data_IF_996018958240
#
_entry.id   IF_996018958240
#
_cell.length_a   1.000
_cell.length_b   1.000
_cell.length_c   1.000
_cell.angle_alpha   90.00
_cell.angle_beta   90.00
_cell.angle_gamma   90.00
#
_symmetry.space_group_name_H-M   'P 1'
#
loop_
_entity.id
_entity.type
_entity.pdbx_description
1 polymer ?
#
# COMPACT_ATOMS: atom_id res chain seq x y z
N UNK A 1 -13.85 52.01 47.88
CA UNK A 1 -12.66 51.04 47.53
C UNK A 1 -12.74 50.09 46.06
N UNK A 2 -12.64 50.45 44.78
CA UNK A 2 -12.45 49.51 44.20
C UNK A 2 -11.64 48.07 44.06
N UNK A 3 -11.88 47.09 44.39
CA UNK A 3 -11.33 46.30 44.10
C UNK A 3 -11.00 45.82 42.17
N UNK A 4 -9.45 45.88 41.93
CA UNK A 4 -8.89 45.67 40.90
C UNK A 4 -8.65 44.12 41.05
N UNK A 5 -9.41 43.17 40.13
CA UNK A 5 -9.42 41.93 39.37
C UNK A 5 -8.12 42.03 38.03
N UNK A 6 -7.22 41.27 38.87
CA UNK A 6 -6.00 40.93 37.98
C UNK A 6 -6.48 40.43 37.30
N UNK A 7 -6.75 40.07 35.77
CA UNK A 7 -7.06 39.07 34.76
C UNK A 7 -5.91 38.40 34.39
N UNK A 8 -5.70 37.42 34.72
CA UNK A 8 -4.11 36.59 34.29
C UNK A 8 -4.53 36.02 32.92
N UNK A 9 -3.76 36.40 32.29
CA UNK A 9 -2.91 36.59 30.88
C UNK A 9 -3.67 35.08 30.04
N UNK A 10 -4.09 34.93 29.23
CA UNK A 10 -4.61 33.07 29.27
C UNK A 10 -3.17 32.08 28.41
N UNK A 11 -2.36 32.90 28.08
CA UNK A 11 -0.96 32.22 28.00
C UNK A 11 -0.06 31.50 29.73
N UNK A 12 -0.31 32.45 30.75
CA UNK A 12 -0.34 32.44 32.13
C UNK A 12 -0.89 31.00 32.67
N UNK A 13 -2.08 31.20 32.53
CA UNK A 13 -3.42 30.06 32.64
C UNK A 13 -2.65 28.58 31.86
N UNK A 14 -2.37 28.61 30.89
CA UNK A 14 -1.86 27.53 29.77
C UNK A 14 -0.70 26.87 30.36
N UNK A 15 0.15 27.65 30.54
CA UNK A 15 1.86 27.42 31.34
C UNK A 15 1.60 26.42 32.66
N UNK A 16 0.54 27.25 33.27
CA UNK A 16 0.11 26.83 34.83
C UNK A 16 -0.63 24.83 34.97
N UNK A 17 -1.52 24.80 34.21
CA UNK A 17 -2.09 23.90 33.33
C UNK A 17 -0.99 22.63 33.48
N UNK A 18 -0.11 23.16 32.13
CA UNK A 18 0.75 21.98 31.82
C UNK A 18 1.45 21.57 32.62
N UNK A 19 2.41 22.33 33.42
CA UNK A 19 3.02 22.13 35.07
C UNK A 19 2.33 21.13 35.97
N UNK A 20 0.60 21.43 36.36
CA UNK A 20 0.47 20.61 36.69
C UNK A 20 -0.31 19.31 36.88
N UNK A 21 -0.19 19.07 35.08
CA UNK A 21 -0.17 17.86 34.91
C UNK A 21 1.11 17.10 34.91
N UNK A 22 2.30 17.31 35.13
CA UNK A 22 3.69 16.12 35.02
C UNK A 22 3.49 16.23 36.06
N UNK A 23 3.64 17.11 37.38
CA UNK A 23 3.83 17.18 38.43
C UNK A 23 2.82 15.66 39.08
N UNK A 24 1.21 15.91 38.66
CA UNK A 24 -0.05 14.90 38.84
C UNK A 24 0.65 13.92 38.31
N UNK A 25 1.50 14.18 37.27
CA UNK A 25 1.23 12.32 37.12
C UNK A 25 2.56 11.59 37.55
N UNK A 26 4.03 12.34 38.08
CA UNK A 26 5.03 11.82 38.30
C UNK A 26 4.36 11.51 40.18
N UNK A 27 3.63 12.53 40.37
CA UNK A 27 2.93 12.02 41.80
C UNK A 27 2.34 10.49 42.77
N UNK A 28 1.36 10.65 40.97
CA UNK A 28 0.50 9.39 40.45
C UNK A 28 1.40 7.89 40.86
N UNK A 29 2.68 8.23 40.00
CA UNK A 29 3.46 6.59 39.72
C UNK A 29 4.18 6.52 41.27
N UNK A 30 4.81 7.66 41.67
CA UNK A 30 5.45 7.23 42.92
C UNK A 30 4.24 7.05 44.51
N UNK A 31 3.35 7.01 43.84
CA UNK A 31 2.50 6.63 45.19
C UNK A 31 1.36 5.53 45.27
N UNK A 32 1.92 4.57 43.52
CA UNK A 32 1.42 3.63 43.20
C UNK A 32 2.12 2.77 43.69
N UNK A 33 3.60 2.64 44.07
CA UNK A 33 4.64 1.90 44.20
C UNK A 33 4.80 1.57 45.39
N UNK A 34 4.20 2.48 46.15
CA UNK A 34 4.76 2.40 47.91
C UNK A 34 3.36 1.51 48.47
N UNK A 35 1.72 1.57 47.87
CA UNK A 35 0.70 0.68 48.26
C UNK A 35 0.92 -0.43 48.54
N UNK A 36 1.70 -1.00 47.48
CA UNK A 36 1.45 -2.41 47.20
C UNK A 36 2.38 -3.55 47.62
N UNK A 37 3.04 -3.55 48.42
CA UNK A 37 3.37 -4.66 49.20
C UNK A 37 2.76 -5.87 48.84
N UNK A 38 2.63 -6.42 47.94
CA UNK A 38 2.74 -8.03 47.37
C UNK A 38 3.63 -8.74 46.61
N UNK A 39 4.20 -9.58 46.85
CA UNK A 39 5.40 -10.15 45.51
C UNK A 39 4.01 -10.56 44.39
N UNK A 40 3.82 -10.27 43.26
CA UNK A 40 3.45 -10.84 41.74
C UNK A 40 4.48 -9.70 41.28
N UNK A 41 4.75 -10.57 39.99
CA UNK A 41 5.45 -10.41 39.36
C UNK A 41 4.90 -8.94 38.15
N UNK A 42 5.60 -7.92 38.24
CA UNK A 42 4.90 -6.60 37.41
C UNK A 42 4.73 -7.17 36.35
N UNK A 43 3.98 -7.41 35.81
CA UNK A 43 3.34 -7.45 33.85
C UNK A 43 2.95 -5.90 33.55
N UNK A 44 4.66 -5.31 33.03
CA UNK A 44 3.98 -4.32 32.65
C UNK A 44 3.07 -4.28 31.58
N UNK A 45 1.91 -3.16 31.99
CA UNK A 45 1.04 -3.01 30.84
C UNK A 45 1.72 -2.90 29.50
N UNK A 46 1.44 -3.55 28.42
CA UNK A 46 2.14 -3.61 26.87
C UNK A 46 1.20 -2.38 26.32
N UNK A 47 1.97 -0.84 26.35
CA UNK A 47 1.63 0.34 25.86
C UNK A 47 1.20 -0.35 24.56
N UNK A 48 0.27 -0.32 24.08
CA UNK A 48 -0.24 -0.29 22.43
C UNK A 48 0.31 0.48 22.02
N UNK A 49 1.56 0.32 21.10
CA UNK A 49 1.09 1.28 20.13
C UNK A 49 0.73 2.00 19.15
N UNK A 50 -0.22 3.07 18.97
CA UNK A 50 -1.35 3.18 17.75
C UNK A 50 0.02 2.07 16.50
N UNK A 51 -0.83 1.22 15.84
CA UNK A 51 0.08 0.80 14.67
C UNK A 51 -0.29 1.45 13.78
N UNK A 52 0.35 2.68 13.29
CA UNK A 52 0.95 3.17 12.20
C UNK A 52 0.99 1.71 11.15
N UNK A 53 0.40 1.43 10.35
CA UNK A 53 0.76 0.31 8.94
C UNK A 53 1.48 0.15 8.59
N UNK A 54 2.98 -0.06 9.10
CA UNK A 54 4.10 0.53 8.45
C UNK A 54 4.24 -1.46 8.18
N UNK A 55 4.00 -1.97 7.65
CA UNK A 55 4.33 -3.63 7.13
C UNK A 55 5.91 -3.71 7.74
N UNK A 56 6.08 -4.21 9.05
CA UNK A 56 7.36 -4.47 9.31
C UNK A 56 7.92 -5.42 8.06
N UNK A 57 8.69 -4.35 7.61
CA UNK A 57 9.83 -5.46 6.61
C UNK A 57 10.66 -6.23 7.46
N UNK A 58 10.82 -7.82 7.26
CA UNK A 58 11.34 -8.79 7.99
C UNK A 58 12.54 -8.74 7.64
N UNK A 59 13.60 -8.88 8.51
CA UNK A 59 14.91 -9.16 8.45
C UNK A 59 16.19 -9.48 7.43
N UNK A 60 14.78 -10.58 7.05
CA UNK A 60 15.59 -11.32 6.00
C UNK A 60 15.10 -10.56 4.23
N UNK A 61 13.87 -10.44 4.37
CA UNK A 61 13.38 -9.47 2.76
C UNK A 61 14.04 -8.33 3.28
N UNK A 62 14.82 -7.31 3.88
CA UNK A 62 15.67 -6.17 4.15
C UNK A 62 17.15 -6.75 3.94
N UNK A 63 17.45 -7.93 3.97
CA UNK A 63 18.77 -8.36 4.01
C UNK A 63 18.86 -8.74 2.83
N UNK A 64 17.78 -9.70 1.68
CA UNK A 64 17.93 -9.72 0.58
C UNK A 64 17.63 -8.63 -0.62
N UNK A 65 16.97 -7.41 -0.11
CA UNK A 65 16.99 -6.11 -0.62
C UNK A 65 18.23 -5.08 -0.52
N UNK A 66 18.95 -5.66 0.41
CA UNK A 66 20.45 -5.43 0.29
C UNK A 66 20.99 -5.85 -0.73
N UNK A 67 21.22 -7.12 -0.51
CA UNK A 67 22.09 -7.89 -1.51
C UNK A 67 21.86 -7.44 -2.78
N UNK A 68 21.02 -7.39 -2.87
CA UNK A 68 20.48 -7.60 -4.97
C UNK A 68 20.42 -5.96 -5.22
N UNK A 69 20.35 -4.52 -3.89
CA UNK A 69 20.52 -3.22 -4.38
C UNK A 69 22.57 -3.75 -4.95
N UNK A 70 23.02 -4.42 -4.08
CA UNK A 70 24.81 -4.20 -4.56
C UNK A 70 24.54 -5.25 -5.69
N UNK A 71 24.11 -6.71 -5.52
CA UNK A 71 24.32 -7.03 -6.92
C UNK A 71 23.99 -6.15 -8.62
N UNK A 72 22.73 -5.24 -8.13
CA UNK A 72 22.19 -4.70 -9.33
C UNK A 72 22.90 -2.89 -9.79
N UNK A 73 23.78 -3.21 -8.81
CA UNK A 73 24.71 -2.10 -9.05
C UNK A 73 26.36 -2.27 -10.17
N UNK A 74 26.67 -3.59 -9.42
CA UNK A 74 27.84 -4.31 -9.93
C UNK A 74 27.61 -4.71 -11.29
N UNK A 75 26.54 -5.75 -11.26
CA UNK A 75 25.96 -5.91 -12.30
C UNK A 75 24.08 -5.32 -13.32
N UNK A 76 24.33 -4.24 -13.15
CA UNK A 76 23.26 -3.40 -14.02
C UNK A 76 22.33 -4.36 -15.18
N UNK A 77 22.97 -5.49 -16.19
CA UNK A 77 22.74 -6.09 -17.22
C UNK A 77 21.90 -6.97 -16.99
N UNK A 78 21.87 -7.14 -15.58
CA UNK A 78 21.08 -8.44 -14.94
C UNK A 78 19.64 -8.43 -14.69
N UNK A 79 18.68 -8.57 -15.88
CA UNK A 79 17.37 -8.75 -16.08
C UNK A 79 16.78 -9.21 -14.64
N UNK A 80 17.62 -10.61 -13.93
CA UNK A 80 16.59 -11.62 -13.26
C UNK A 80 17.09 -10.68 -11.86
N UNK A 81 17.91 -10.06 -11.60
CA UNK A 81 18.21 -9.60 -10.31
C UNK A 81 17.44 -8.44 -10.51
N UNK A 82 17.03 -7.78 -11.47
CA UNK A 82 16.00 -6.25 -11.22
C UNK A 82 14.55 -6.80 -11.19
N UNK A 83 14.36 -7.73 -12.02
CA UNK A 83 12.69 -8.52 -11.50
C UNK A 83 12.82 -8.78 -10.02
N UNK A 84 13.83 -9.63 -9.49
CA UNK A 84 13.33 -9.98 -8.03
C UNK A 84 13.39 -8.82 -6.87
N UNK A 85 14.89 -7.96 -7.28
CA UNK A 85 14.39 -6.86 -6.71
C UNK A 85 13.15 -5.63 -6.25
N UNK A 86 12.05 -5.90 -7.83
CA UNK A 86 11.12 -5.66 -8.10
C UNK A 86 10.32 -5.92 -7.04
N UNK A 87 9.86 -7.18 -7.22
CA UNK A 87 9.39 -7.98 -6.44
C UNK A 87 9.08 -7.91 -4.82
N UNK A 88 10.63 -8.13 -4.55
CA UNK A 88 10.51 -7.88 -3.36
C UNK A 88 10.41 -6.24 -2.79
N UNK A 89 10.27 -5.16 -3.58
CA UNK A 89 9.82 -4.18 -2.80
C UNK A 89 8.36 -3.60 -3.00
N UNK A 90 7.65 -4.98 -3.77
CA UNK A 90 6.70 -5.03 -4.25
C UNK A 90 5.54 -5.59 -3.15
N UNK A 91 6.49 -6.75 -2.93
CA UNK A 91 5.94 -7.35 -1.39
C UNK A 91 6.31 -6.70 -0.28
N UNK A 92 7.17 -6.00 0.18
CA UNK A 92 7.23 -5.06 1.19
C UNK A 92 6.54 -3.32 0.89
N UNK A 93 5.93 -3.46 -0.37
CA UNK A 93 5.02 -2.11 -0.37
C UNK A 93 5.64 -0.93 -0.58
N UNK A 94 6.91 -1.09 -0.96
CA UNK A 94 7.89 -0.17 -1.36
C UNK A 94 7.69 0.71 -2.75
N UNK A 95 6.55 0.98 -3.77
CA UNK A 95 6.08 0.92 -4.46
C UNK A 95 6.70 1.76 -5.43
N UNK A 96 7.16 3.16 -4.95
CA UNK A 96 8.26 3.92 -6.20
C UNK A 96 9.49 2.86 -6.26
N UNK A 97 10.06 1.90 -5.52
CA UNK A 97 11.32 1.17 -5.59
C UNK A 97 11.23 0.58 -6.26
N UNK A 98 9.75 -0.39 -6.40
CA UNK A 98 9.57 -1.48 -7.58
C UNK A 98 9.16 -0.95 -8.89
N UNK A 99 8.59 0.11 -8.86
CA UNK A 99 8.52 0.78 -10.02
C UNK A 99 9.94 1.16 -11.02
N UNK A 100 11.02 1.64 -10.10
CA UNK A 100 12.00 1.84 -10.55
C UNK A 100 12.72 0.63 -10.60
N UNK A 101 12.91 -0.53 -10.32
CA UNK A 101 13.34 -1.63 -10.45
C UNK A 101 12.55 -2.69 -11.87
N UNK A 102 11.31 -2.63 -12.03
CA UNK A 102 10.91 -3.15 -13.07
C UNK A 102 10.92 -2.57 -14.16
N UNK A 103 10.85 -1.14 -14.20
CA UNK A 103 11.46 -0.13 -15.35
C UNK A 103 13.04 -0.80 -15.99
N UNK A 104 13.91 -1.15 -15.19
CA UNK A 104 15.06 -1.37 -15.65
C UNK A 104 14.87 -2.32 -15.94
N UNK A 105 14.20 -3.46 -15.55
CA UNK A 105 13.94 -5.02 -15.84
C UNK A 105 13.68 -4.82 -17.55
N UNK A 106 12.37 -4.47 -17.82
CA UNK A 106 12.02 -3.64 -18.84
C UNK A 106 12.67 -2.75 -19.69
N UNK A 107 13.65 -2.39 -19.86
CA UNK A 107 14.24 -1.66 -20.28
C UNK A 107 15.29 -2.91 -20.92
N UNK A 108 16.06 -3.83 -20.52
CA UNK A 108 16.51 -4.84 -21.07
C UNK A 108 16.08 -5.89 -21.26
N UNK A 109 14.80 -6.30 -20.98
CA UNK A 109 13.91 -7.17 -21.41
C UNK A 109 12.36 -6.68 -21.48
N UNK A 110 11.94 -6.10 -22.98
CA UNK A 110 10.93 -5.06 -23.00
C UNK A 110 9.61 -5.88 -23.14
N UNK A 111 9.77 -7.39 -23.58
CA UNK A 111 8.85 -8.44 -23.98
C UNK A 111 8.53 -9.22 -22.80
N UNK A 112 8.31 -8.69 -21.20
CA UNK A 112 8.01 -9.39 -20.14
C UNK A 112 6.60 -8.99 -20.23
N UNK A 113 5.62 -9.26 -20.51
CA UNK A 113 3.93 -9.58 -20.08
C UNK A 113 3.94 -9.28 -18.49
N UNK A 114 4.33 -10.07 -18.06
CA UNK A 114 4.36 -10.41 -16.65
C UNK A 114 4.83 -9.46 -15.49
N UNK A 115 5.76 -8.97 -15.50
CA UNK A 115 6.47 -7.45 -15.33
C UNK A 115 6.34 -6.35 -16.21
N UNK A 116 5.55 -6.52 -16.60
CA UNK A 116 4.97 -5.07 -17.21
C UNK A 116 3.35 -5.04 -16.68
N UNK A 117 3.13 -5.90 -16.38
CA UNK A 117 1.78 -6.12 -15.52
C UNK A 117 1.76 -5.80 -13.93
N UNK A 118 2.80 -6.13 -13.26
CA UNK A 118 3.44 -6.09 -11.49
C UNK A 118 3.83 -4.51 -11.48
N UNK A 119 4.65 -3.71 -12.80
CA UNK A 119 4.62 -2.35 -13.00
C UNK A 119 3.51 -1.88 -13.05
N UNK A 120 2.42 -1.96 -13.65
CA UNK A 120 0.89 -1.00 -13.48
C UNK A 120 0.62 -1.59 -12.27
N UNK A 121 0.41 -2.26 -11.60
CA UNK A 121 0.20 -2.92 -10.46
C UNK A 121 0.84 -1.75 -9.61
N UNK A 122 2.15 -1.39 -9.22
CA UNK A 122 2.52 -0.60 -8.51
C UNK A 122 2.59 1.02 -8.95
N UNK A 123 2.15 1.72 -10.31
CA UNK A 123 1.85 2.53 -10.51
C UNK A 123 0.36 3.05 -10.03
N UNK A 124 -0.60 1.63 -9.90
CA UNK A 124 -1.48 2.29 -9.30
C UNK A 124 -1.51 2.54 -7.84
N UNK A 125 -0.62 1.54 -7.26
CA UNK A 125 -0.45 1.26 -5.59
C UNK A 125 -0.12 2.89 -5.15
N UNK A 126 0.74 3.69 -6.47
CA UNK A 126 1.50 4.52 -6.34
C UNK A 126 0.52 5.96 -6.82
N UNK A 127 -0.44 5.67 -6.99
CA UNK A 127 -1.70 6.78 -6.77
C UNK A 127 -1.51 7.42 -8.66
N UNK A 128 -0.77 6.44 -9.66
CA UNK A 128 -0.86 6.81 -10.82
C UNK A 128 -1.98 5.91 -11.48
N UNK A 129 -2.94 6.39 -11.59
CA UNK A 129 -3.66 5.26 -12.19
C UNK A 129 -3.72 5.28 -13.72
N UNK A 130 -3.37 6.35 -14.24
CA UNK A 130 -3.08 6.69 -16.01
C UNK A 130 -1.97 5.91 -16.40
N UNK A 131 -0.97 5.74 -15.68
CA UNK A 131 0.47 5.07 -16.15
C UNK A 131 0.26 3.56 -16.01
N UNK A 132 -0.70 2.82 -14.78
CA UNK A 132 -1.73 1.56 -14.70
C UNK A 132 -1.95 1.33 -15.61
N UNK A 133 -2.92 1.91 -16.42
CA UNK A 133 -3.81 1.68 -17.40
C UNK A 133 -2.74 1.28 -18.60
N UNK A 134 -1.85 2.21 -19.09
CA UNK A 134 -0.81 2.15 -20.14
C UNK A 134 0.09 1.04 -19.65
N UNK A 135 0.60 0.61 -18.73
CA UNK A 135 1.16 -0.59 -18.68
C UNK A 135 0.27 -1.40 -18.93
N UNK A 136 -0.73 -1.97 -18.36
CA UNK A 136 -1.93 -3.17 -18.96
C UNK A 136 -2.37 -3.26 -20.21
N UNK A 137 -2.30 -2.04 -21.10
CA UNK A 137 -2.03 -2.48 -22.01
C UNK A 137 -0.95 -2.76 -22.92
N UNK A 138 0.27 -2.33 -22.48
CA UNK A 138 1.48 -2.88 -23.68
C UNK A 138 1.45 -4.45 -22.63
N UNK A 139 1.31 -4.29 -21.44
CA UNK A 139 0.81 -5.70 -20.99
C UNK A 139 0.30 -7.19 -22.29
N UNK A 140 -0.90 -6.77 -22.07
CA UNK A 140 -1.98 -7.35 -23.22
C UNK A 140 -1.50 -7.38 -24.43
N UNK A 141 -0.53 -6.25 -24.92
CA UNK A 141 0.22 -6.55 -26.79
C UNK A 141 1.06 -7.20 -26.70
N UNK A 142 1.96 -7.17 -25.66
CA UNK A 142 2.94 -8.58 -25.38
C UNK A 142 2.13 -9.57 -25.80
N UNK A 143 1.57 -10.13 -24.86
CA UNK A 143 0.93 -11.74 -24.30
C UNK A 143 -0.62 -11.25 -25.06
N UNK A 144 -1.11 -11.21 -25.54
CA UNK A 144 -2.45 -11.34 -25.72
C UNK A 144 -3.23 -12.41 -24.58
N UNK A 145 -2.66 -13.25 -24.42
CA UNK A 145 -3.37 -14.29 -23.95
C UNK A 145 -3.42 -14.12 -22.22
N UNK A 146 -2.72 -12.95 -21.61
CA UNK A 146 -2.31 -12.06 -20.21
C UNK A 146 -3.92 -11.78 -19.77
N UNK A 147 -4.38 -12.34 -19.00
CA UNK A 147 -5.80 -12.17 -18.84
C UNK A 147 -5.73 -11.17 -17.70
N UNK A 148 -4.70 -11.49 -16.57
CA UNK A 148 -4.59 -10.09 -15.29
C UNK A 148 -4.45 -8.93 -15.99
N UNK A 149 -3.54 -8.41 -16.97
CA UNK A 149 -3.37 -7.57 -17.88
C UNK A 149 -4.78 -6.44 -17.85
N UNK A 150 -5.80 -7.38 -18.63
CA UNK A 150 -6.69 -7.15 -18.74
C UNK A 150 -8.16 -6.67 -17.91
N UNK A 151 -8.17 -8.05 -16.86
CA UNK A 151 -8.33 -7.90 -15.54
C UNK A 151 -8.69 -6.32 -14.82
N UNK A 152 -6.75 -5.93 -14.70
CA UNK A 152 -6.66 -5.13 -13.90
C UNK A 152 -6.83 -4.14 -14.63
N UNK A 153 -6.70 -4.10 -15.77
CA UNK A 153 -6.76 -2.43 -16.22
C UNK A 153 -8.77 -2.03 -16.41
N UNK A 154 -9.59 -2.57 -16.15
CA UNK A 154 -10.35 -2.78 -15.70
C UNK A 154 -11.10 -2.14 -14.31
N UNK A 155 -10.35 -2.65 -13.47
CA UNK A 155 -10.77 -2.58 -12.36
C UNK A 155 -9.94 -0.91 -11.88
N UNK A 156 -8.79 -0.71 -12.64
CA UNK A 156 -8.41 1.03 -12.91
C UNK A 156 -9.32 2.21 -13.38
N UNK A 157 -9.83 0.91 -14.74
CA UNK A 157 -11.11 2.23 -14.95
C UNK A 157 -11.97 2.36 -14.14
N UNK A 158 -12.56 1.58 -13.38
CA UNK A 158 -13.80 1.36 -12.94
C UNK A 158 -13.61 2.29 -11.43
N UNK A 159 -12.59 1.71 -10.70
CA UNK A 159 -12.64 2.41 -9.40
C UNK A 159 -11.49 3.57 -9.35
N UNK A 160 -10.86 3.23 -9.97
CA UNK A 160 -9.80 4.92 -9.78
C UNK A 160 -9.72 5.76 -10.68
N UNK A 161 -10.01 5.66 -12.03
CA UNK A 161 -10.29 6.70 -12.66
C UNK A 161 -12.13 7.03 -13.27
N UNK A 162 -13.31 6.41 -12.52
CA UNK A 162 -14.32 6.03 -12.68
C UNK A 162 -15.04 6.12 -13.66
N UNK A 163 -13.81 5.64 -15.01
CA UNK A 163 -14.23 4.86 -16.29
C UNK A 163 -15.01 3.63 -16.43
N UNK A 164 -16.46 3.78 -15.98
CA UNK A 164 -17.19 2.52 -16.18
C UNK A 164 -17.52 2.35 -17.87
N UNK A 165 -17.44 2.73 -19.03
CA UNK A 165 -17.12 1.95 -20.50
C UNK A 165 -15.98 1.83 -20.76
N UNK A 166 -15.35 2.71 -20.29
CA UNK A 166 -13.63 1.78 -20.54
C UNK A 166 -13.36 0.38 -19.57
N UNK A 167 -13.55 0.29 -18.42
CA UNK A 167 -13.71 -0.87 -17.33
C UNK A 167 -14.94 -1.62 -18.54
N UNK A 168 -15.79 -1.73 -18.61
CA UNK A 168 -16.63 -2.92 -19.57
C UNK A 168 -16.04 -3.17 -20.88
N UNK A 169 -15.08 -2.41 -21.25
CA UNK A 169 -14.82 -2.61 -23.12
C UNK A 169 -13.33 -3.45 -22.22
N UNK A 170 -12.82 -3.22 -21.41
CA UNK A 170 -11.66 -4.12 -20.78
C UNK A 170 -11.92 -5.21 -20.71
N UNK A 171 -13.21 -5.61 -19.83
CA UNK A 171 -13.48 -7.11 -19.26
C UNK A 171 -14.12 -7.37 -20.49
N UNK A 172 -14.95 -6.94 -21.36
CA UNK A 172 -15.97 -7.52 -22.66
C UNK A 172 -14.00 -7.98 -23.70
N UNK A 173 -13.44 -7.52 -23.61
CA UNK A 173 -12.22 -8.45 -24.44
C UNK A 173 -11.33 -9.20 -23.70
N UNK A 174 -11.52 -9.30 -22.38
CA UNK A 174 -11.03 -10.37 -21.87
C UNK A 174 -11.77 -11.59 -22.02
N UNK A 175 -13.48 -11.40 -21.69
CA UNK A 175 -13.92 -12.41 -22.24
C UNK A 175 -14.25 -12.54 -23.62
N UNK A 176 -13.71 -11.90 -24.61
CA UNK A 176 -13.86 -12.44 -26.30
C UNK A 176 -12.52 -13.33 -25.76
N UNK A 177 -11.50 -13.28 -25.29
CA UNK A 177 -10.65 -13.82 -25.62
C UNK A 177 -10.65 -15.10 -24.52
N UNK A 178 -11.44 -14.94 -23.73
CA UNK A 178 -11.63 -16.46 -22.38
C UNK A 178 -13.16 -16.32 -22.15
N UNK A 179 -13.55 -16.81 -22.41
CA UNK A 179 -15.37 -16.94 -22.18
C UNK A 179 -15.50 -17.35 -20.79
N UNK A 180 -14.49 -18.12 -20.51
CA UNK A 180 -14.58 -18.76 -18.68
C UNK A 180 -13.63 -17.88 -17.54
N UNK A 181 -13.10 -16.87 -18.55
CA UNK A 181 -12.25 -15.92 -17.77
C UNK A 181 -13.10 -15.85 -15.79
N UNK A 182 -12.33 -15.70 -15.29
CA UNK A 182 -12.92 -15.60 -13.90
C UNK A 182 -12.53 -14.42 -13.25
N UNK A 183 -12.54 -13.83 -12.13
CA UNK A 183 -12.38 -13.13 -11.00
C UNK A 183 -11.18 -13.62 -10.18
N UNK A 184 -10.67 -13.19 -8.87
CA UNK A 184 -9.49 -13.88 -8.13
C UNK A 184 -10.71 -14.58 -7.21
N UNK A 185 -11.95 -14.48 -7.21
CA UNK A 185 -12.94 -14.14 -6.18
C UNK A 185 -14.01 -15.17 -7.06
N UNK A 186 -13.27 -16.01 -8.05
CA UNK A 186 -14.02 -17.12 -8.78
C UNK A 186 -15.44 -16.43 -9.61
N UNK A 187 -15.52 -14.78 -9.45
CA UNK A 187 -16.73 -14.49 -9.67
C UNK A 187 -16.67 -14.57 -11.44
N UNK A 188 -17.53 -15.30 -12.79
CA UNK A 188 -17.16 -15.05 -13.97
C UNK A 188 -17.41 -13.79 -14.66
N UNK A 189 -16.32 -13.37 -15.37
CA UNK A 189 -16.53 -11.68 -15.96
C UNK A 189 -18.00 -11.88 -16.35
N UNK A 190 -17.82 -12.88 -17.25
CA UNK A 190 -19.25 -12.49 -18.00
C UNK A 190 -20.19 -11.54 -17.28
N UNK A 191 -20.90 -12.81 -16.22
CA UNK A 191 -21.63 -11.80 -15.36
C UNK A 191 -21.54 -10.17 -14.79
N UNK A 192 -19.99 -10.20 -14.22
CA UNK A 192 -19.80 -8.95 -14.24
C UNK A 192 -20.30 -8.00 -15.24
N UNK A 193 -20.14 -8.32 -16.42
CA UNK A 193 -20.33 -7.17 -17.26
C UNK A 193 -21.53 -7.05 -17.91
N UNK A 194 -22.17 -7.77 -17.53
CA UNK A 194 -23.43 -7.68 -17.70
C UNK A 194 -24.53 -7.31 -16.77
N UNK A 195 -23.78 -7.11 -15.10
CA UNK A 195 -24.26 -6.56 -14.00
C UNK A 195 -24.11 -5.29 -14.41
N UNK A 196 -22.97 -4.51 -14.68
CA UNK A 196 -22.96 -3.26 -15.16
C UNK A 196 -23.55 -2.98 -16.03
N UNK A 197 -23.63 -3.36 -17.14
CA UNK A 197 -24.64 -2.94 -18.37
C UNK A 197 -26.09 -2.83 -17.82
N UNK A 198 -26.78 -3.58 -17.22
CA UNK A 198 -27.68 -3.19 -16.72
C UNK A 198 -28.11 -2.07 -15.07
N UNK A 199 -27.04 -1.88 -14.74
CA UNK A 199 -26.94 -0.73 -13.86
C UNK A 199 -26.86 -1.30 -12.75
N UNK A 200 -26.63 -2.60 -12.51
CA UNK A 200 -26.87 -3.31 -11.32
C UNK A 200 -25.46 -3.38 -10.83
N UNK A 201 -25.44 -2.54 -9.85
CA UNK A 201 -24.02 -2.63 -9.05
C UNK A 201 -24.06 -3.75 -8.69
N UNK A 202 -22.31 -4.34 -8.40
CA UNK A 202 -21.89 -5.55 -8.38
C UNK A 202 -22.13 -5.61 -6.73
N UNK A 203 -22.53 -6.34 -5.63
CA UNK A 203 -22.10 -6.47 -4.76
C UNK A 203 -20.72 -7.16 -3.93
#
# INVERSE_FOLDING_TARGET
MKSDSKTVKKETMWLVASIALVVGFMGGVVFGVYKTGSDQPIQTPMVSQPTANKQDISVESAAQIFKLEKTTKENPDDVASWITLGNLYFDTGNHQKAITAYTKALALNPNNANVMTDLGVMYRRNGEPKKAVEAFDKAAKIDPKHETALFNKGIVLMHDLNDLDGAINAWEALVKRNPAATSPTGQPIKDLVEKLKTGMKPK
#
